data_IF_235412592596
#
_entry.id   IF_235412592596
#
_cell.length_a   1.000
_cell.length_b   1.000
_cell.length_c   1.000
_cell.angle_alpha   90.00
_cell.angle_beta   90.00
_cell.angle_gamma   90.00
#
_symmetry.space_group_name_H-M   'P 1'
#
loop_
_entity.id
_entity.type
_entity.pdbx_description
1 polymer ?
#
# COMPACT_ATOMS: atom_id res chain seq x y z
N UNK A 1 35.86 -24.89 -17.45
CA UNK A 1 34.80 -26.27 -16.68
C UNK A 1 35.37 -27.14 -16.72
N UNK A 2 35.48 -27.98 -15.24
CA UNK A 2 36.45 -28.81 -15.39
C UNK A 2 34.88 -30.64 -15.45
N UNK A 3 35.60 -31.36 -16.13
CA UNK A 3 34.63 -32.53 -16.32
C UNK A 3 33.94 -32.77 -14.74
N UNK A 4 34.77 -33.25 -14.10
CA UNK A 4 34.55 -33.27 -12.42
C UNK A 4 33.00 -32.35 -11.89
N UNK A 5 33.24 -31.09 -12.09
CA UNK A 5 32.44 -30.23 -11.91
C UNK A 5 30.88 -30.47 -12.51
N UNK A 6 31.18 -30.69 -14.09
CA UNK A 6 29.91 -31.09 -14.84
C UNK A 6 28.73 -32.12 -14.58
N UNK A 7 30.12 -33.39 -13.48
CA UNK A 7 29.58 -34.92 -13.21
C UNK A 7 28.49 -34.31 -12.03
N UNK A 8 29.29 -33.28 -11.22
CA UNK A 8 28.94 -33.32 -9.94
C UNK A 8 27.54 -32.40 -9.84
N UNK A 9 27.64 -31.21 -10.47
CA UNK A 9 25.95 -30.59 -11.24
C UNK A 9 25.08 -31.65 -11.57
N UNK A 10 25.61 -32.25 -12.58
CA UNK A 10 24.17 -33.41 -12.97
C UNK A 10 23.60 -34.41 -11.76
N UNK A 11 24.76 -34.81 -11.01
CA UNK A 11 24.14 -35.73 -10.22
C UNK A 11 23.52 -35.48 -8.83
N UNK A 12 23.72 -33.89 -8.66
CA UNK A 12 22.82 -33.08 -7.81
C UNK A 12 21.33 -32.71 -8.66
N UNK A 13 21.53 -32.34 -9.79
CA UNK A 13 20.44 -31.96 -10.18
C UNK A 13 19.36 -33.38 -10.70
N UNK A 14 19.92 -34.66 -10.68
CA UNK A 14 19.31 -36.09 -10.87
C UNK A 14 19.22 -36.36 -9.73
N UNK A 15 19.29 -35.57 -8.55
CA UNK A 15 18.83 -36.18 -6.20
C UNK A 15 17.76 -34.93 -6.75
N UNK A 16 18.23 -34.16 -7.14
CA UNK A 16 16.85 -32.62 -6.80
C UNK A 16 15.79 -33.49 -7.84
N UNK A 17 15.75 -33.94 -8.57
CA UNK A 17 14.61 -34.77 -9.57
C UNK A 17 13.86 -35.61 -8.90
N UNK A 18 14.72 -36.41 -8.66
CA UNK A 18 14.45 -37.96 -7.77
C UNK A 18 13.89 -37.67 -6.61
N UNK A 19 14.16 -36.76 -5.72
CA UNK A 19 13.41 -35.87 -4.57
C UNK A 19 11.92 -35.32 -4.77
N UNK A 20 12.01 -35.00 -6.04
CA UNK A 20 10.69 -33.91 -6.37
C UNK A 20 9.78 -34.79 -7.12
N UNK A 21 10.26 -35.96 -8.00
CA UNK A 21 9.14 -37.18 -8.34
C UNK A 21 7.90 -37.31 -7.70
N UNK A 22 8.29 -38.05 -5.73
CA UNK A 22 7.34 -38.75 -5.44
C UNK A 22 6.67 -37.94 -4.97
N UNK A 23 7.19 -36.43 -4.77
CA UNK A 23 6.50 -34.77 -4.09
C UNK A 23 5.11 -34.93 -5.05
N UNK A 24 5.26 -34.86 -6.68
CA UNK A 24 4.50 -34.67 -7.65
C UNK A 24 3.32 -35.73 -7.55
N UNK A 25 3.30 -36.92 -7.10
CA UNK A 25 2.43 -37.95 -7.12
C UNK A 25 1.26 -37.96 -6.72
N UNK A 26 1.28 -36.90 -5.47
CA UNK A 26 0.30 -36.70 -4.92
C UNK A 26 -0.45 -34.94 -4.71
N UNK A 27 0.21 -34.30 -5.24
CA UNK A 27 0.11 -33.02 -5.63
C UNK A 27 -1.37 -33.04 -5.90
N UNK A 28 -1.75 -32.17 -5.15
CA UNK A 28 -3.63 -31.21 -5.57
C UNK A 28 -2.99 -29.51 -5.93
N UNK A 29 -3.98 -29.53 -7.27
CA UNK A 29 -3.48 -28.10 -7.52
C UNK A 29 -5.29 -27.49 -7.68
N UNK A 30 -5.12 -26.09 -6.77
CA UNK A 30 -5.94 -25.16 -6.85
C UNK A 30 -6.13 -24.01 -7.25
N UNK A 31 -6.96 -23.49 -8.24
CA UNK A 31 -7.50 -21.91 -8.61
C UNK A 31 -8.04 -21.67 -8.00
N UNK A 32 -7.84 -20.01 -7.59
CA UNK A 32 -8.38 -19.09 -6.60
C UNK A 32 -8.55 -18.03 -6.92
N UNK A 33 -10.38 -17.25 -6.73
CA UNK A 33 -10.42 -16.15 -7.40
C UNK A 33 -11.45 -15.44 -6.04
N UNK A 34 -10.50 -14.64 -5.56
CA UNK A 34 -11.17 -13.60 -4.56
C UNK A 34 -11.48 -12.10 -4.60
N UNK A 35 -12.02 -11.73 -3.37
CA UNK A 35 -12.17 -10.26 -3.10
C UNK A 35 -11.57 -10.32 -2.33
N UNK A 36 -10.78 -8.88 -1.76
CA UNK A 36 -10.49 -8.24 -0.03
C UNK A 36 -10.89 -6.87 0.22
N UNK A 37 -11.01 -7.22 1.13
CA UNK A 37 -11.66 -5.85 1.63
C UNK A 37 -11.11 -5.29 2.97
N UNK A 38 -10.72 -3.84 3.00
CA UNK A 38 -10.20 -3.86 4.87
C UNK A 38 -9.69 -2.40 4.28
N UNK A 39 -9.20 -2.16 5.46
CA UNK A 39 -8.16 -0.66 5.83
C UNK A 39 -6.85 -0.60 5.34
N UNK A 40 -6.43 0.43 4.87
CA UNK A 40 -4.61 0.56 4.62
C UNK A 40 -4.14 1.65 5.64
N UNK A 41 -3.53 1.75 6.01
CA UNK A 41 -2.72 2.85 6.64
C UNK A 41 -1.68 2.80 6.49
N UNK A 42 -0.98 4.24 6.57
CA UNK A 42 0.87 4.21 7.04
C UNK A 42 1.22 3.91 8.00
N UNK A 43 2.11 3.32 8.19
CA UNK A 43 3.26 3.78 9.49
C UNK A 43 4.25 4.41 8.75
N UNK A 44 4.10 5.75 9.35
CA UNK A 44 5.16 6.68 9.21
C UNK A 44 6.00 6.81 10.68
N UNK A 45 6.83 7.98 10.15
CA UNK A 45 7.52 8.71 11.26
C UNK A 45 6.97 10.30 11.21
N UNK A 46 5.93 10.67 11.61
CA UNK A 46 5.56 11.82 11.64
C UNK A 46 5.91 12.83 12.91
N UNK A 47 6.07 14.28 12.09
CA UNK A 47 6.30 15.71 13.23
C UNK A 47 4.69 16.07 12.78
N UNK A 48 4.44 16.69 13.99
CA UNK A 48 2.99 17.36 14.22
C UNK A 48 1.56 16.96 12.95
N UNK A 49 2.04 15.84 12.41
CA UNK A 49 0.49 15.42 11.61
C UNK A 49 0.66 13.82 12.22
N UNK A 50 -0.68 13.35 12.09
CA UNK A 50 -0.83 11.87 12.25
C UNK A 50 -1.54 11.08 10.86
N UNK A 51 -1.13 9.73 10.75
CA UNK A 51 -1.26 9.03 9.62
C UNK A 51 -3.51 8.91 9.87
N UNK A 52 -3.79 8.71 8.69
CA UNK A 52 -5.06 9.13 8.95
C UNK A 52 -5.36 7.43 7.58
N UNK A 53 -6.20 6.23 8.44
CA UNK A 53 -6.47 4.83 8.15
C UNK A 53 -7.80 5.30 6.85
N UNK A 54 -7.65 4.25 5.60
CA UNK A 54 -8.88 4.70 4.45
C UNK A 54 -8.88 3.07 4.61
N UNK A 55 -9.64 3.17 3.29
CA UNK A 55 -9.85 2.13 3.03
C UNK A 55 -9.07 1.40 1.82
N UNK A 56 -8.85 -0.25 1.82
CA UNK A 56 -8.59 -0.94 0.78
C UNK A 56 -9.41 -1.98 0.30
N UNK A 57 -9.57 -1.61 -1.40
CA UNK A 57 -10.29 -2.85 -2.05
C UNK A 57 -9.53 -3.60 -2.85
N UNK A 58 -9.63 -4.88 -3.14
CA UNK A 58 -8.75 -5.83 -4.30
C UNK A 58 -8.88 -7.00 -4.70
N UNK A 59 -8.66 -7.26 -5.68
CA UNK A 59 -9.02 -8.76 -6.60
C UNK A 59 -7.84 -9.94 -6.60
N UNK A 60 -8.02 -11.00 -6.61
CA UNK A 60 -7.14 -11.71 -6.51
C UNK A 60 -7.46 -12.87 -7.19
N UNK A 61 -6.17 -13.08 -8.20
CA UNK A 61 -6.50 -14.51 -8.84
C UNK A 61 -4.94 -15.71 -8.60
N UNK A 62 -5.49 -16.44 -8.20
CA UNK A 62 -4.52 -17.39 -7.77
C UNK A 62 -4.23 -18.78 -8.09
N UNK A 63 -2.86 -19.57 -7.75
CA UNK A 63 -2.89 -21.00 -8.25
C UNK A 63 -1.95 -21.67 -6.72
N UNK A 64 -2.23 -22.52 -6.75
CA UNK A 64 -1.93 -23.26 -5.03
C UNK A 64 -1.50 -24.70 -5.99
N UNK A 65 -0.15 -24.76 -5.26
CA UNK A 65 0.71 -26.13 -5.35
C UNK A 65 0.51 -26.68 -4.22
N UNK A 66 -0.30 -27.61 -4.03
CA UNK A 66 0.60 -28.29 -2.56
C UNK A 66 1.09 -29.75 -3.00
N UNK A 67 2.51 -29.92 -2.42
CA UNK A 67 2.96 -31.15 -2.67
C UNK A 67 2.78 -32.40 -2.04
N UNK A 68 2.22 -32.08 -0.70
CA UNK A 68 1.75 -32.86 0.27
C UNK A 68 -0.08 -31.99 0.88
N UNK A 69 -0.45 -32.66 1.76
CA UNK A 69 -1.72 -32.26 2.74
C UNK A 69 -1.45 -30.97 3.28
N UNK A 70 -0.53 -30.70 3.89
CA UNK A 70 -0.07 -30.19 4.76
C UNK A 70 0.50 -28.97 4.10
N UNK A 71 1.81 -28.68 3.47
CA UNK A 71 2.69 -28.23 2.73
C UNK A 71 2.46 -27.43 0.79
N UNK A 72 2.52 -26.19 0.71
CA UNK A 72 2.02 -26.20 -0.77
C UNK A 72 2.89 -24.65 -1.05
N UNK A 73 2.97 -24.12 -1.99
CA UNK A 73 3.36 -23.12 -2.65
C UNK A 73 2.16 -22.30 -3.33
N UNK A 74 1.73 -20.87 -3.48
CA UNK A 74 0.85 -20.39 -3.43
C UNK A 74 1.80 -19.06 -4.60
N UNK A 75 1.10 -18.81 -6.43
CA UNK A 75 1.60 -17.88 -6.85
C UNK A 75 0.10 -17.28 -7.31
N UNK A 76 0.39 -16.03 -7.57
CA UNK A 76 -1.03 -15.28 -7.87
C UNK A 76 -0.69 -13.82 -8.58
N UNK A 77 -1.66 -13.08 -9.01
CA UNK A 77 -2.06 -11.60 -9.18
C UNK A 77 -2.97 -11.49 -8.74
N UNK A 78 -2.77 -9.88 -7.92
CA UNK A 78 -3.98 -9.07 -7.52
C UNK A 78 -4.32 -7.68 -8.49
N UNK A 79 -5.18 -7.16 -8.22
CA UNK A 79 -5.05 -5.76 -8.61
C UNK A 79 -5.82 -4.90 -7.27
N UNK A 80 -5.17 -3.79 -6.37
CA UNK A 80 -5.08 -3.61 -5.19
C UNK A 80 -5.73 -1.79 -5.46
N UNK A 81 -6.47 -1.50 -4.99
CA UNK A 81 -6.37 0.21 -4.73
C UNK A 81 -6.75 0.05 -2.88
N UNK A 82 -5.36 1.10 -3.03
CA UNK A 82 -5.13 1.49 -1.65
C UNK A 82 -5.38 2.72 -1.07
N UNK A 83 -6.19 3.16 0.23
CA UNK A 83 -6.35 4.31 -0.08
C UNK A 83 -5.88 4.69 1.21
N UNK A 84 -5.22 5.71 2.04
CA UNK A 84 -4.71 6.11 3.38
C UNK A 84 -4.27 7.21 3.02
N UNK A 85 -3.65 8.48 4.51
CA UNK A 85 -3.68 10.05 4.00
C UNK A 85 -3.36 9.96 5.71
N UNK A 86 -2.55 11.11 5.69
CA UNK A 86 -2.25 12.23 6.72
C UNK A 86 -2.98 13.32 7.52
N UNK A 87 -3.53 13.64 8.35
CA UNK A 87 -3.96 14.62 8.54
C UNK A 87 -3.77 15.33 10.61
N UNK A 88 -4.10 16.52 10.66
CA UNK A 88 -4.01 17.46 11.65
C UNK A 88 -5.46 18.21 11.99
N UNK A 89 -5.72 18.51 12.90
CA UNK A 89 -7.15 19.18 13.66
C UNK A 89 -6.09 20.35 14.15
N UNK A 90 -6.50 21.92 14.07
CA UNK A 90 -5.97 22.64 14.77
C UNK A 90 -4.24 22.37 14.51
N UNK A 91 -4.16 22.81 13.02
CA UNK A 91 -2.62 22.57 12.67
C UNK A 91 -1.95 24.33 12.33
N UNK A 92 -1.23 24.29 13.41
CA UNK A 92 -0.52 26.18 13.00
C UNK A 92 1.12 26.04 12.37
N UNK A 93 0.95 27.26 12.10
CA UNK A 93 2.83 26.94 11.54
C UNK A 93 3.13 28.70 11.28
N UNK A 94 4.14 28.86 11.20
CA UNK A 94 4.89 30.43 10.43
C UNK A 94 6.30 30.08 9.77
N UNK A 95 6.11 31.06 8.72
CA UNK A 95 7.35 31.28 7.91
C UNK A 95 7.76 32.67 7.86
N UNK A 96 8.64 32.60 7.49
CA UNK A 96 9.53 34.22 7.21
C UNK A 96 9.73 34.51 5.77
N UNK A 97 8.80 36.10 5.18
CA UNK A 97 9.43 35.99 3.83
C UNK A 97 9.53 37.45 3.80
N UNK A 98 9.90 38.02 2.09
CA UNK A 98 10.18 39.01 1.91
C UNK A 98 8.72 40.15 1.41
N UNK A 99 8.32 41.22 1.72
CA UNK A 99 7.28 41.69 1.10
C UNK A 99 7.61 42.33 -0.36
N UNK A 100 6.93 42.75 -1.37
CA UNK A 100 7.26 43.37 -2.76
C UNK A 100 8.08 45.05 -2.34
N UNK A 101 8.24 45.41 -1.19
CA UNK A 101 9.14 46.88 -1.05
C UNK A 101 10.29 45.97 -0.34
N UNK A 102 10.90 44.65 -0.34
CA UNK A 102 12.13 43.50 0.06
C UNK A 102 12.02 43.98 1.40
N UNK A 103 11.23 44.19 2.42
CA UNK A 103 11.04 43.96 3.68
C UNK A 103 10.59 42.89 4.41
N UNK A 104 11.60 42.40 5.48
CA UNK A 104 11.03 40.74 6.09
C UNK A 104 9.68 40.96 6.65
N UNK A 105 9.04 40.09 6.58
CA UNK A 105 7.59 39.71 7.10
C UNK A 105 7.21 38.52 7.99
N UNK A 106 6.83 38.13 8.27
CA UNK A 106 6.35 36.84 9.43
C UNK A 106 5.04 36.57 8.90
N UNK A 107 4.38 34.99 8.47
CA UNK A 107 3.12 35.15 8.56
C UNK A 107 2.95 33.57 9.25
N UNK A 108 1.76 34.03 10.30
CA UNK A 108 1.32 33.08 10.66
C UNK A 108 -0.59 32.40 10.32
N UNK A 109 -0.19 30.86 10.04
CA UNK A 109 -1.13 31.05 9.16
C UNK A 109 -1.88 29.38 10.61
N UNK A 110 -3.51 29.31 10.25
CA UNK A 110 -3.87 28.25 11.01
C UNK A 110 -5.23 27.36 10.35
N UNK A 111 -4.82 25.96 10.35
CA UNK A 111 -5.65 25.30 9.80
C UNK A 111 -6.22 24.52 10.34
N UNK A 112 -7.80 24.58 10.50
CA UNK A 112 -8.71 24.20 11.30
C UNK A 112 -8.96 22.64 11.34
N UNK A 113 -8.51 22.19 10.39
CA UNK A 113 -8.58 20.68 10.03
C UNK A 113 -7.78 20.46 8.27
N UNK A 114 -6.72 19.77 8.41
CA UNK A 114 -5.89 19.24 7.58
C UNK A 114 -6.03 18.06 7.25
N UNK A 115 -6.43 17.46 5.83
CA UNK A 115 -6.29 16.12 5.67
C UNK A 115 -6.08 16.20 4.53
N UNK A 116 -4.98 15.64 4.33
CA UNK A 116 -4.67 14.84 3.05
C UNK A 116 -4.88 13.10 2.52
N UNK A 117 -5.03 12.71 1.54
CA UNK A 117 -5.12 11.05 1.10
C UNK A 117 -4.25 11.40 0.30
N UNK A 118 -4.12 9.85 0.04
CA UNK A 118 -3.35 9.09 -1.01
C UNK A 118 -4.56 7.98 -1.86
N UNK A 119 -4.72 8.01 -3.19
CA UNK A 119 -5.21 6.84 -3.53
C UNK A 119 -4.48 6.26 -4.62
N UNK A 120 -4.32 4.98 -4.55
CA UNK A 120 -2.95 3.86 -5.39
C UNK A 120 -3.52 2.93 -5.60
N UNK A 121 -3.55 3.23 -7.21
CA UNK A 121 -3.63 1.59 -7.56
C UNK A 121 -2.18 0.94 -8.13
N UNK A 122 -2.86 -0.35 -7.72
CA UNK A 122 -1.63 -1.43 -7.96
C UNK A 122 -1.70 -2.58 -8.46
N UNK A 123 -0.35 -3.29 -9.21
CA UNK A 123 -1.05 -4.63 -9.29
C UNK A 123 0.26 -5.67 -8.77
N UNK A 124 0.08 -6.58 -7.65
CA UNK A 124 0.75 -7.28 -7.35
C UNK A 124 0.89 -8.25 -7.38
N UNK A 125 2.49 -9.41 -6.83
CA UNK A 125 2.31 -10.59 -7.75
C UNK A 125 2.69 -10.92 -6.30
N UNK A 126 2.08 -11.78 -5.45
CA UNK A 126 2.11 -12.97 -4.79
C UNK A 126 3.24 -14.19 -4.98
N UNK A 127 3.81 -14.41 -3.79
CA UNK A 127 4.65 -16.02 -3.99
C UNK A 127 4.70 -15.65 -2.49
N UNK A 128 3.61 -17.60 -2.21
CA UNK A 128 3.32 -17.45 -0.93
C UNK A 128 3.39 -19.20 -0.43
N UNK A 129 4.32 -19.42 0.81
CA UNK A 129 4.24 -20.58 1.29
C UNK A 129 2.83 -20.82 2.17
N UNK A 130 1.63 -22.19 1.29
CA UNK A 130 0.92 -22.32 1.72
C UNK A 130 1.00 -23.41 2.78
N UNK A 131 0.44 -23.17 4.36
CA UNK A 131 -0.08 -24.24 5.63
C UNK A 131 -1.11 -24.59 5.49
N UNK A 132 -1.49 -25.45 4.85
CA UNK A 132 -2.49 -26.20 4.78
C UNK A 132 -3.40 -27.32 5.98
N UNK A 133 -4.40 -27.03 6.50
CA UNK A 133 -4.92 -28.19 7.27
C UNK A 133 -6.43 -28.57 6.43
N UNK A 134 -7.49 -29.40 7.75
CA UNK A 134 -8.60 -30.20 7.12
C UNK A 134 -9.40 -28.85 6.36
N UNK A 135 -9.85 -27.62 6.69
CA UNK A 135 -10.01 -26.62 7.06
C UNK A 135 -9.68 -24.94 7.00
N UNK A 136 -8.67 -24.94 7.47
CA UNK A 136 -7.79 -23.71 7.68
C UNK A 136 -6.49 -23.88 6.82
N UNK A 137 -6.51 -22.66 6.07
CA UNK A 137 -5.52 -22.57 5.66
C UNK A 137 -4.53 -21.03 5.62
N UNK A 138 -3.31 -21.46 5.76
CA UNK A 138 -2.20 -19.99 6.04
C UNK A 138 -1.25 -19.97 5.01
N UNK A 139 -1.39 -18.47 4.26
CA UNK A 139 -0.61 -18.58 2.93
C UNK A 139 0.76 -17.69 3.96
N UNK A 140 1.98 -17.34 3.50
CA UNK A 140 3.04 -16.34 4.11
C UNK A 140 3.86 -16.25 3.00
N UNK A 141 3.99 -14.99 2.37
CA UNK A 141 5.58 -14.86 1.89
C UNK A 141 5.58 -13.06 0.94
N UNK A 142 6.51 -13.59 0.25
CA UNK A 142 7.03 -11.84 -0.35
C UNK A 142 5.58 -11.60 -1.91
N UNK A 143 5.65 -10.28 -1.59
CA UNK A 143 4.47 -9.79 -2.63
C UNK A 143 4.99 -8.68 -3.02
N UNK A 144 5.74 -8.77 -4.84
CA UNK A 144 6.22 -8.19 -5.45
C UNK A 144 4.55 -6.64 -5.93
N UNK A 145 4.74 -5.92 -5.60
CA UNK A 145 3.49 -4.80 -5.87
C UNK A 145 4.31 -3.43 -6.65
N UNK A 146 3.41 -3.14 -7.95
CA UNK A 146 3.94 -2.44 -8.64
C UNK A 146 3.20 -1.30 -9.08
N UNK A 147 3.03 -0.32 -8.44
CA UNK A 147 1.99 1.02 -8.60
C UNK A 147 1.74 1.50 -10.09
N UNK A 148 0.58 1.78 -10.70
CA UNK A 148 -0.07 2.21 -11.43
C UNK A 148 0.22 3.52 -11.79
N UNK A 149 -0.81 3.71 -10.87
CA UNK A 149 -1.39 5.52 -10.46
C UNK A 149 -0.91 6.07 -8.99
N UNK A 150 -0.75 6.93 -8.77
CA UNK A 150 -1.31 7.69 -6.88
C UNK A 150 -1.36 8.95 -7.79
N UNK A 151 -2.87 8.90 -7.06
CA UNK A 151 -3.27 10.38 -6.86
C UNK A 151 -3.31 10.88 -5.55
N UNK A 152 -3.64 12.07 -5.60
CA UNK A 152 -3.56 12.75 -3.76
C UNK A 152 -4.56 13.97 -3.66
N UNK A 153 -5.25 13.85 -3.09
CA UNK A 153 -6.38 15.06 -2.64
C UNK A 153 -6.09 15.64 -0.92
N UNK A 154 -5.78 16.90 -1.15
CA UNK A 154 -5.27 17.77 -0.08
C UNK A 154 -6.55 18.49 0.31
N UNK A 155 -6.96 18.72 1.41
CA UNK A 155 -7.95 19.55 1.90
C UNK A 155 -7.88 20.36 3.22
N UNK A 156 -7.86 21.53 3.42
CA UNK A 156 -7.38 22.43 4.32
C UNK A 156 -8.84 23.46 4.65
N UNK A 157 -9.31 23.00 5.84
CA UNK A 157 -10.77 23.66 6.19
C UNK A 157 -10.60 24.90 7.52
N UNK A 158 -11.16 25.83 7.43
CA UNK A 158 -11.27 26.85 8.35
C UNK A 158 -9.26 27.15 8.51
N UNK A 159 -8.96 27.22 7.69
CA UNK A 159 -7.98 28.46 7.62
C UNK A 159 -7.63 29.46 7.66
N UNK A 160 -6.92 30.25 8.62
CA UNK A 160 -7.22 31.42 8.62
C UNK A 160 -5.28 32.09 8.31
N UNK A 161 -5.24 32.89 8.13
CA UNK A 161 -3.87 33.71 7.94
C UNK A 161 -3.80 35.01 8.29
N UNK A 162 -2.45 35.28 8.99
CA UNK A 162 -2.03 36.72 9.77
C UNK A 162 -0.86 36.98 9.28
N UNK A 163 -0.53 38.18 9.22
CA UNK A 163 0.87 38.99 8.61
C UNK A 163 1.46 39.89 9.49
N UNK A 164 2.68 39.65 10.20
CA UNK A 164 3.33 40.44 10.96
C UNK A 164 4.16 41.47 10.76
N UNK A 165 4.38 42.67 10.39
CA UNK A 165 5.88 43.39 10.03
C UNK A 165 6.61 43.62 10.86
N UNK A 166 7.78 43.51 11.27
CA UNK A 166 8.48 43.15 12.72
C UNK A 166 8.87 44.73 12.46
N UNK A 167 9.67 45.62 11.38
CA UNK A 167 9.25 46.65 11.63
C UNK A 167 8.90 48.12 11.93
N UNK A 168 7.35 47.74 12.06
CA UNK A 168 6.12 48.51 12.12
C UNK A 168 5.54 47.98 13.51
N UNK A 169 6.20 46.44 14.20
CA UNK A 169 5.21 46.12 15.16
C UNK A 169 4.04 45.97 15.51
N UNK A 170 3.76 45.39 14.07
CA UNK A 170 2.05 45.53 13.54
C UNK A 170 2.04 44.14 12.90
N UNK A 171 0.37 43.99 13.46
CA UNK A 171 -0.06 42.62 13.02
C UNK A 171 -1.31 43.00 12.16
N UNK A 172 -1.06 42.61 11.08
CA UNK A 172 -2.75 42.54 10.01
C UNK A 172 -3.69 41.43 9.42
N UNK A 173 -4.16 41.45 10.66
CA UNK A 173 -5.60 40.08 10.53
C UNK A 173 -6.30 40.32 8.95
N UNK A 174 -6.27 41.58 8.36
CA UNK A 174 -7.93 41.97 8.11
C UNK A 174 -7.46 42.74 6.51
N UNK A 175 -6.75 43.50 6.80
CA UNK A 175 -6.74 44.80 5.77
C UNK A 175 -6.41 44.72 4.38
N UNK A 176 -5.72 42.95 4.36
CA UNK A 176 -5.09 42.89 3.34
C UNK A 176 -6.22 42.02 2.52
N UNK A 177 -6.46 42.57 0.92
CA UNK A 177 -7.12 41.71 0.34
C UNK A 177 -7.21 40.61 0.25
N UNK A 178 -6.10 39.92 1.37
CA UNK A 178 -5.29 38.19 0.81
C UNK A 178 -5.73 37.68 2.11
N UNK A 179 -5.69 38.34 3.26
CA UNK A 179 -6.51 38.10 4.57
C UNK A 179 -7.62 38.46 4.69
N UNK A 180 -8.55 37.93 3.99
CA UNK A 180 -10.25 37.97 4.20
C UNK A 180 -10.19 37.42 5.12
N UNK A 181 -10.10 37.96 6.97
CA UNK A 181 -10.10 37.08 8.02
C UNK A 181 -11.45 35.95 8.36
N UNK A 182 -11.86 35.87 6.86
CA UNK A 182 -13.03 34.79 6.60
C UNK A 182 -11.66 33.45 7.10
N UNK A 183 -12.50 32.32 7.56
CA UNK A 183 -11.92 31.15 7.45
C UNK A 183 -12.21 30.66 5.72
N UNK A 184 -10.94 30.05 5.01
CA UNK A 184 -11.57 29.92 4.11
C UNK A 184 -11.11 28.52 4.02
N UNK A 185 -11.45 27.50 2.55
CA UNK A 185 -11.33 26.42 2.27
C UNK A 185 -10.67 26.09 1.46
N UNK A 186 -9.43 25.47 0.91
CA UNK A 186 -8.66 24.91 0.28
C UNK A 186 -8.54 23.38 -0.30
N UNK A 187 -8.77 23.04 -1.48
CA UNK A 187 -8.79 21.97 -1.80
C UNK A 187 -8.09 21.55 -3.11
N UNK A 188 -6.88 20.75 -3.17
CA UNK A 188 -6.02 20.65 -4.27
C UNK A 188 -5.72 18.98 -4.53
N UNK A 189 -5.66 18.69 -5.48
CA UNK A 189 -5.53 17.51 -6.00
C UNK A 189 -3.99 17.74 -7.16
N UNK A 190 -3.32 16.50 -6.96
CA UNK A 190 -2.26 15.84 -8.10
C UNK A 190 -1.94 14.40 -8.12
N UNK A 191 -0.69 14.22 -8.37
CA UNK A 191 -0.41 13.15 -8.98
C UNK A 191 0.98 12.88 -8.37
N UNK A 192 0.98 11.91 -7.41
CA UNK A 192 2.75 11.49 -6.49
C UNK A 192 3.56 10.51 -7.44
N UNK A 193 4.44 10.29 -7.50
CA UNK A 193 5.53 9.58 -8.39
C UNK A 193 6.05 8.64 -7.23
N UNK A 194 5.15 7.45 -6.97
CA UNK A 194 5.43 6.39 -6.74
C UNK A 194 7.12 5.24 -6.78
N UNK A 195 7.59 4.80 -5.92
CA UNK A 195 8.55 3.87 -6.54
C UNK A 195 8.11 2.83 -7.28
N UNK A 196 8.64 2.62 -8.50
CA UNK A 196 8.14 1.78 -9.82
C UNK A 196 7.68 -0.13 -9.09
N UNK A 197 8.60 -0.15 -8.23
CA UNK A 197 8.59 -1.74 -7.79
C UNK A 197 8.60 -1.41 -6.31
N UNK A 198 7.87 -2.56 -5.50
CA UNK A 198 7.63 -1.68 -3.83
C UNK A 198 7.55 -3.60 -3.47
N UNK A 199 8.53 -4.18 -2.27
CA UNK A 199 8.20 -5.20 -1.94
C UNK A 199 7.39 -5.14 -0.55
N UNK A 200 6.44 -6.39 -0.68
CA UNK A 200 5.53 -6.46 0.63
C UNK A 200 5.69 -8.27 1.12
N UNK A 201 5.59 -8.10 2.54
CA UNK A 201 5.25 -9.24 3.04
C UNK A 201 3.75 -9.66 2.91
N UNK A 202 3.30 -10.42 2.54
CA UNK A 202 1.78 -10.53 2.53
C UNK A 202 1.41 -11.85 3.50
N UNK A 203 0.50 -12.06 4.39
CA UNK A 203 -0.36 -13.20 5.01
C UNK A 203 -1.54 -12.97 4.94
N UNK A 204 -1.82 -14.63 4.47
CA UNK A 204 -3.46 -14.66 4.88
C UNK A 204 -3.77 -15.96 5.91
N UNK A 205 -5.08 -15.73 6.44
CA UNK A 205 -5.56 -17.22 7.26
C UNK A 205 -6.85 -17.45 7.09
N UNK A 206 -6.92 -18.33 6.46
CA UNK A 206 -8.34 -18.42 5.53
C UNK A 206 -9.17 -20.09 6.16
N UNK A 207 -10.81 -19.60 6.38
CA UNK A 207 -11.27 -20.70 6.64
C UNK A 207 -11.87 -21.28 5.51
N UNK A 208 -12.18 -22.72 4.72
CA UNK A 208 -12.58 -23.10 3.89
C UNK A 208 -13.54 -23.97 4.24
N UNK A 209 -14.64 -23.31 3.60
CA UNK A 209 -16.24 -24.63 3.92
C UNK A 209 -16.19 -24.97 2.21
N UNK A 210 -16.63 -26.39 2.32
CA UNK A 210 -16.83 -27.08 0.81
C UNK A 210 -18.45 -26.68 0.89
N UNK A 211 -17.83 -26.26 -0.68
CA UNK A 211 -19.32 -25.88 -1.34
C UNK A 211 -20.03 -27.33 -1.93
N UNK A 212 -19.00 -28.08 -2.87
CA UNK A 212 -19.39 -28.84 -3.83
C UNK A 212 -18.03 -30.18 -3.53
N UNK A 213 -18.68 -31.37 -3.60
CA UNK A 213 -17.76 -32.34 -3.55
C UNK A 213 -18.32 -33.44 -4.42
N UNK A 214 -17.54 -33.34 -5.38
CA UNK A 214 -17.90 -34.70 -6.83
C UNK A 214 -16.46 -35.59 -6.18
N UNK A 215 -16.81 -37.09 -6.71
CA UNK A 215 -15.65 -37.70 -7.11
C UNK A 215 -14.27 -37.43 -7.69
N UNK A 216 -14.45 -36.72 -8.57
CA UNK A 216 -13.26 -35.61 -9.34
C UNK A 216 -12.83 -34.01 -9.03
N UNK A 217 -14.01 -33.43 -8.67
CA UNK A 217 -14.06 -31.77 -8.58
C UNK A 217 -14.21 -31.88 -7.10
N UNK A 218 -13.63 -30.95 -6.50
CA UNK A 218 -14.01 -30.20 -5.01
C UNK A 218 -13.93 -28.95 -5.31
N UNK A 219 -14.73 -28.06 -4.66
CA UNK A 219 -15.19 -26.18 -4.51
C UNK A 219 -15.15 -25.93 -3.69
N UNK A 220 -14.35 -24.71 -2.85
CA UNK A 220 -14.56 -23.92 -1.82
C UNK A 220 -14.86 -23.19 -1.91
N UNK A 221 -15.66 -22.84 -0.75
CA UNK A 221 -16.29 -20.99 -0.41
C UNK A 221 -15.12 -20.52 0.96
N UNK A 222 -13.94 -19.87 0.65
CA UNK A 222 -13.02 -19.70 1.64
C UNK A 222 -13.23 -18.39 1.87
N UNK A 223 -13.07 -17.94 3.11
CA UNK A 223 -13.27 -16.87 4.45
C UNK A 223 -12.19 -16.49 5.34
N UNK A 224 -11.54 -15.12 5.20
CA UNK A 224 -10.03 -15.04 5.85
C UNK A 224 -10.02 -13.74 5.71
N UNK A 225 -9.39 -13.61 6.96
CA UNK A 225 -8.23 -12.12 7.03
C UNK A 225 -7.00 -11.86 6.06
N UNK A 226 -6.55 -11.21 5.85
CA UNK A 226 -5.28 -10.91 5.23
C UNK A 226 -4.45 -9.88 6.25
N UNK A 227 -2.85 -9.89 5.83
CA UNK A 227 -2.21 -8.58 6.24
C UNK A 227 -1.15 -8.76 5.27
N UNK A 228 -0.99 -6.96 4.56
CA UNK A 228 -0.16 -7.08 3.35
C UNK A 228 0.75 -5.65 4.00
N UNK A 229 1.76 -5.73 4.77
CA UNK A 229 2.98 -5.05 5.17
C UNK A 229 4.14 -4.61 3.98
N UNK A 230 4.24 -3.70 3.44
CA UNK A 230 5.44 -2.91 2.65
C UNK A 230 6.26 -3.00 3.57
N UNK A 231 7.75 -3.50 3.11
CA UNK A 231 9.02 -3.33 3.16
C UNK A 231 9.66 -2.23 2.57
N UNK A 232 9.45 -1.62 1.48
CA UNK A 232 9.62 -0.78 0.66
C UNK A 232 9.43 0.68 1.55
N UNK A 233 10.39 1.61 2.02
CA UNK A 233 10.49 2.90 2.71
C UNK A 233 10.08 3.90 1.71
N UNK A 234 9.25 4.62 1.95
CA UNK A 234 8.79 5.91 0.86
C UNK A 234 9.24 7.12 1.38
N UNK A 235 10.26 7.86 0.97
CA UNK A 235 10.97 9.26 1.10
C UNK A 235 10.28 9.75 0.17
N UNK A 236 9.66 11.02 0.63
CA UNK A 236 9.37 11.82 -0.79
C UNK A 236 10.60 13.10 -0.58
N UNK A 237 10.94 13.92 -1.76
CA UNK A 237 11.59 14.81 -1.97
C UNK A 237 11.24 16.02 -0.89
N UNK A 238 11.91 16.66 -0.53
CA UNK A 238 11.45 17.94 0.23
C UNK A 238 11.49 18.90 -1.06
N UNK A 239 10.10 19.96 -0.86
CA UNK A 239 10.08 20.73 -1.63
C UNK A 239 11.09 21.83 -1.42
N UNK A 240 11.23 22.37 -2.56
CA UNK A 240 12.18 23.97 -2.99
C UNK A 240 11.97 25.33 -1.44
N UNK A 241 10.70 24.86 -1.33
CA UNK A 241 10.07 26.10 -0.32
C UNK A 241 9.00 25.54 0.48
N UNK A 242 9.14 25.37 1.86
CA UNK A 242 8.67 24.31 2.65
C UNK A 242 7.79 24.47 3.18
N UNK A 243 6.82 25.33 3.83
CA UNK A 243 5.92 25.76 4.45
C UNK A 243 5.02 24.72 3.50
N UNK A 244 3.70 24.32 4.44
CA UNK A 244 2.71 23.36 4.37
C UNK A 244 1.82 24.55 3.25
N UNK A 245 1.46 25.87 3.62
CA UNK A 245 0.92 26.96 2.94
C UNK A 245 1.62 28.10 3.13
N UNK A 246 1.77 28.21 1.45
CA UNK A 246 2.40 29.50 0.85
C UNK A 246 1.65 30.53 0.41
N UNK A 247 2.45 31.60 0.43
CA UNK A 247 1.44 32.70 -0.44
C UNK A 247 2.81 32.99 -1.62
N UNK A 248 2.31 32.90 -2.62
CA UNK A 248 3.04 33.01 -4.30
C UNK A 248 2.87 34.35 -5.10
N UNK A 249 3.86 35.07 -4.91
CA UNK A 249 3.86 36.08 -5.57
C UNK A 249 3.22 35.93 -6.69
N UNK A 250 2.51 36.67 -7.19
CA UNK A 250 2.36 36.97 -9.03
C UNK A 250 3.18 37.97 -9.51
N UNK A 251 3.76 38.11 -10.24
CA UNK A 251 4.22 39.47 -10.47
C UNK A 251 3.93 40.43 -11.39
N UNK A 252 1.86 40.13 -11.68
CA UNK A 252 1.28 41.01 -12.49
C UNK A 252 0.14 41.69 -11.28
N UNK A 253 0.49 42.13 -10.20
CA UNK A 253 -0.11 42.50 -9.23
C UNK A 253 -1.60 42.11 -8.60
N UNK A 254 -1.70 41.69 -7.51
CA UNK A 254 -2.98 41.16 -6.79
C UNK A 254 -3.80 40.48 -7.48
N UNK A 255 -4.08 38.99 -7.28
CA UNK A 255 -4.42 38.78 -5.85
C UNK A 255 -2.95 37.54 -5.88
N UNK A 256 -2.36 37.98 -4.36
CA UNK A 256 -1.49 36.38 -3.87
C UNK A 256 -1.65 35.37 -4.46
N UNK A 257 -1.39 34.50 -4.83
CA UNK A 257 -2.26 33.39 -4.76
C UNK A 257 -1.66 32.24 -3.59
N UNK A 258 -2.94 31.71 -2.70
CA UNK A 258 -2.12 30.57 -1.72
C UNK A 258 -1.73 29.31 -2.57
N UNK A 259 -0.82 28.75 -1.95
CA UNK A 259 -0.36 27.38 -2.48
C UNK A 259 0.03 26.46 -1.51
N UNK A 260 -0.72 25.27 -1.15
CA UNK A 260 -0.46 24.70 -0.27
C UNK A 260 0.36 23.79 -0.87
N UNK A 261 1.05 23.13 0.10
CA UNK A 261 2.13 21.94 -0.22
C UNK A 261 1.51 20.76 0.44
N UNK A 262 2.33 19.80 -0.30
CA UNK A 262 1.49 18.05 0.09
C UNK A 262 2.51 17.98 1.27
N UNK A 263 1.63 17.23 2.55
CA UNK A 263 2.23 17.25 3.57
C UNK A 263 3.54 16.25 3.68
N UNK A 264 3.77 15.56 2.99
CA UNK A 264 4.64 14.57 2.56
C UNK A 264 5.98 15.17 2.39
N UNK A 265 6.08 16.45 1.31
CA UNK A 265 6.82 17.30 1.27
C UNK A 265 7.12 18.46 1.98
N UNK A 266 6.09 18.85 2.69
CA UNK A 266 6.14 19.98 3.51
C UNK A 266 6.97 20.08 5.02
N UNK A 267 7.64 21.01 5.02
CA UNK A 267 8.86 21.31 5.88
C UNK A 267 7.88 22.03 6.67
N UNK A 268 7.98 22.08 8.38
CA UNK A 268 7.69 23.03 9.64
C UNK A 268 8.81 23.47 10.08
N UNK A 269 9.31 24.91 10.49
CA UNK A 269 10.44 25.27 11.12
C UNK A 269 12.20 24.14 10.75
N UNK A 270 11.82 23.82 9.44
CA UNK A 270 12.95 23.30 8.84
C UNK A 270 12.91 21.80 9.47
N UNK A 271 12.18 21.23 9.89
CA UNK A 271 11.58 19.75 10.27
C UNK A 271 10.43 18.74 8.96
N UNK A 272 10.90 18.14 8.28
CA UNK A 272 10.06 17.05 7.93
C UNK A 272 8.78 16.74 8.42
N UNK A 273 7.46 17.25 7.68
CA UNK A 273 6.07 16.57 8.51
C UNK A 273 6.03 14.91 8.41
N UNK A 274 6.50 14.67 7.36
CA UNK A 274 6.60 12.87 7.46
C UNK A 274 8.14 13.09 6.49
N UNK A 275 8.69 12.26 7.28
CA UNK A 275 10.24 11.31 7.50
C UNK A 275 10.16 10.54 6.35
N UNK A 276 9.59 9.24 7.04
CA UNK A 276 9.28 7.89 5.84
C UNK A 276 8.03 7.53 6.20
N UNK A 277 7.93 7.05 4.97
CA UNK A 277 6.17 6.46 4.95
C UNK A 277 6.68 4.63 4.67
N UNK A 278 5.89 3.52 5.17
CA UNK A 278 5.26 2.27 4.48
C UNK A 278 3.75 2.00 5.21
N UNK A 279 3.18 1.69 3.48
CA UNK A 279 2.05 1.51 3.56
C UNK A 279 1.77 -0.11 4.35
N UNK A 280 0.45 -0.42 4.83
CA UNK A 280 0.08 -1.74 5.20
C UNK A 280 -1.69 -1.48 5.28
N UNK A 281 -1.87 -3.02 4.75
CA UNK A 281 -2.95 -2.95 4.74
C UNK A 281 -3.64 -4.70 5.73
N UNK A 282 -4.68 -4.59 6.56
CA UNK A 282 -5.57 -5.47 6.76
C UNK A 282 -6.80 -5.43 6.07
N UNK A 283 -7.85 -6.73 6.66
CA UNK A 283 -9.06 -6.83 6.40
C UNK A 283 -9.40 -8.54 6.33
N UNK A 284 -10.29 -7.96 5.59
CA UNK A 284 -11.20 -9.29 5.10
C UNK A 284 -10.97 -9.84 3.79
N UNK A 285 -10.90 -11.17 3.64
CA UNK A 285 -11.52 -11.87 2.42
C UNK A 285 -12.00 -12.87 2.46
N UNK A 286 -12.61 -13.02 0.26
CA UNK A 286 -13.65 -13.79 0.23
C UNK A 286 -13.22 -14.32 -0.96
N UNK A 287 -12.99 -15.57 -1.05
CA UNK A 287 -12.27 -16.36 -2.41
C UNK A 287 -13.32 -17.89 -2.40
N UNK A 288 -13.37 -18.12 -3.52
CA UNK A 288 -13.52 -18.93 -4.25
C UNK A 288 -12.64 -20.04 -5.08
N UNK A 289 -12.50 -21.26 -4.59
CA UNK A 289 -11.71 -21.89 -4.86
C UNK A 289 -12.05 -23.06 -5.53
N UNK A 290 -11.27 -23.88 -6.55
CA UNK A 290 -11.92 -25.14 -7.73
C UNK A 290 -10.41 -25.89 -7.73
N UNK A 291 -10.82 -27.17 -7.18
CA UNK A 291 -9.23 -27.88 -6.85
C UNK A 291 -10.23 -29.00 -8.90
N UNK A 292 -9.49 -28.47 -9.37
CA UNK A 292 -9.71 -29.42 -10.97
C UNK A 292 -9.75 -30.85 -10.75
N UNK A 293 -10.20 -32.07 -11.78
CA UNK A 293 -9.99 -32.80 -12.09
C UNK A 293 -8.74 -33.67 -12.42
N UNK A 294 -8.13 -34.39 -11.13
CA UNK A 294 -6.27 -34.93 -11.22
C UNK A 294 -7.18 -36.56 -12.17
N UNK A 295 -6.85 -36.49 -13.33
CA UNK A 295 -6.89 -38.31 -13.61
C UNK A 295 -6.18 -38.96 -13.01
N UNK A 296 -4.60 -38.72 -12.58
CA UNK A 296 -3.80 -39.58 -11.77
C UNK A 296 -4.09 -40.74 -10.67
N UNK A 297 -5.43 -39.64 -9.69
CA UNK A 297 -5.96 -39.78 -8.91
C UNK A 297 -6.79 -41.42 -8.88
N UNK A 298 -7.52 -41.32 -10.12
CA UNK A 298 -8.60 -42.16 -10.69
C UNK A 298 -7.89 -43.43 -11.08
N UNK A 299 -6.61 -43.83 -11.67
CA UNK A 299 -5.88 -45.19 -11.96
C UNK A 299 -5.15 -45.50 -10.72
N UNK A 300 -4.65 -44.56 -9.41
CA UNK A 300 -4.19 -45.09 -8.10
C UNK A 300 -4.96 -46.40 -7.46
N UNK A 301 -6.44 -45.58 -7.47
CA UNK A 301 -7.82 -46.62 -6.40
C UNK A 301 -8.15 -47.64 -7.73
N UNK A 302 -7.33 -47.82 -8.80
CA UNK A 302 -8.40 -48.89 -10.01
C UNK A 302 -6.87 -50.12 -9.61
N UNK A 303 -5.73 -49.62 -9.39
CA UNK A 303 -4.95 -51.11 -9.24
C UNK A 303 -4.96 -51.27 -7.62
N UNK A 304 -5.68 -52.53 -7.89
CA UNK A 304 -6.30 -53.57 -6.96
C UNK A 304 -5.14 -55.19 -7.51
N UNK A 305 -4.11 -54.49 -7.75
CA UNK A 305 -2.89 -55.96 -8.07
C UNK A 305 -3.35 -56.91 -6.88
N UNK A 306 -3.88 -57.71 -7.22
CA UNK A 306 -4.40 -58.75 -6.38
C UNK A 306 -3.01 -59.53 -6.64
N UNK A 307 -2.25 -59.27 -5.74
CA UNK A 307 -0.83 -60.72 -5.36
C UNK A 307 -1.46 -61.94 -4.84
N UNK A 308 -1.71 -62.95 -5.76
CA UNK A 308 -1.62 -64.27 -4.63
C UNK A 308 -0.52 -64.53 -3.96
#
# INVERSE_FOLDING_TARGET
MDRKEMDTMRKAQLVFLLLWMPLMAHAEHLFEAGLQVGMADYRAQCTYVSPVPSLHAGVQLSYSYHSSRVVGMRAGATIDRHQAGFGKNGYTDTYKTIDIENEPIQIDYTIGRLREMYTTWSVGIPLQLALTGKQVAFYIGPKVVFPLQCTWTENADNAALSVYFPKQDNRVYESFPLAASRSFKEVRNGTHNVQKIQWWLAAELCYDIPVYTAQHSKSYLSVGIYADFSLSRETDPVADRSSLMMLSDTRDGFPLHRELTSVVTALRQEERLVSSRNLFDVGLKLSYRIAPYNPLKKNAKECKCYFW
#
